data_IF_421975243085
#
_entry.id   IF_421975243085
#
_cell.length_a   1.000
_cell.length_b   1.000
_cell.length_c   1.000
_cell.angle_alpha   90.00
_cell.angle_beta   90.00
_cell.angle_gamma   90.00
#
_symmetry.space_group_name_H-M   'P 1'
#
loop_
_entity.id
_entity.type
_entity.pdbx_description
1 polymer ?
#
# COMPACT_ATOMS: atom_id res chain seq x y z
N UNK A 1 -19.93 -7.66 -16.50
CA UNK A 1 -20.56 -6.98 -14.94
C UNK A 1 -21.63 -6.36 -14.72
N UNK A 2 -22.60 -7.63 -13.68
CA UNK A 2 -24.22 -6.75 -13.00
C UNK A 2 -23.10 -5.48 -12.53
N UNK A 3 -24.58 -4.45 -12.10
CA UNK A 3 -23.85 -3.39 -11.67
C UNK A 3 -24.07 -3.80 -10.27
N UNK A 4 -24.95 -4.67 -9.36
CA UNK A 4 -24.63 -5.30 -8.49
C UNK A 4 -23.49 -5.60 -8.01
N UNK A 5 -22.94 -6.54 -9.10
CA UNK A 5 -21.43 -7.41 -8.57
C UNK A 5 -20.36 -6.39 -8.98
N UNK A 6 -20.50 -5.06 -9.26
CA UNK A 6 -19.87 -3.74 -9.29
C UNK A 6 -19.42 -3.45 -7.99
N UNK A 7 -21.11 -2.76 -7.36
CA UNK A 7 -21.18 -2.02 -6.28
C UNK A 7 -20.90 -3.49 -4.79
N UNK A 8 -20.70 -4.46 -5.11
CA UNK A 8 -20.12 -5.13 -3.96
C UNK A 8 -19.22 -5.58 -3.80
N UNK A 9 -18.36 -5.73 -5.03
CA UNK A 9 -16.52 -5.47 -5.78
C UNK A 9 -16.35 -4.10 -4.85
N UNK A 10 -16.36 -3.03 -5.27
CA UNK A 10 -16.01 -1.79 -4.86
C UNK A 10 -16.32 -1.68 -3.33
N UNK A 11 -17.41 -2.02 -2.84
CA UNK A 11 -17.30 -2.06 -1.35
C UNK A 11 -16.51 -2.91 -0.96
N UNK A 12 -16.35 -3.88 -1.39
CA UNK A 12 -15.54 -4.65 -0.33
C UNK A 12 -13.97 -4.13 -0.42
N UNK A 13 -13.82 -4.11 -1.32
CA UNK A 13 -12.32 -2.99 -2.06
C UNK A 13 -12.15 -1.89 -1.45
N UNK A 14 -12.60 -1.14 -0.74
CA UNK A 14 -12.69 -0.14 -0.06
C UNK A 14 -12.76 -0.56 1.28
N UNK A 15 -13.44 -1.30 1.95
CA UNK A 15 -13.34 -1.82 3.21
C UNK A 15 -11.69 -2.49 3.64
N UNK A 16 -10.80 -3.22 2.18
CA UNK A 16 -10.25 -3.78 2.31
C UNK A 16 -8.56 -2.59 2.80
N UNK A 17 -9.10 -1.78 2.02
CA UNK A 17 -8.11 -0.47 1.73
C UNK A 17 -8.03 -0.07 3.24
N UNK A 18 -8.78 0.30 4.17
CA UNK A 18 -9.18 0.73 5.54
C UNK A 18 -8.11 -0.45 6.50
N UNK A 19 -8.19 -1.90 6.35
CA UNK A 19 -7.21 -2.82 7.14
C UNK A 19 -6.10 -1.64 7.48
N UNK A 20 -5.77 -1.34 8.73
CA UNK A 20 -4.29 -1.28 9.11
C UNK A 20 -3.29 -2.44 8.97
N UNK A 21 -1.77 -1.89 8.55
CA UNK A 21 -1.25 -3.42 8.35
C UNK A 21 0.23 -2.86 9.10
N UNK A 22 0.95 -3.72 9.04
CA UNK A 22 2.46 -2.72 9.77
C UNK A 22 3.33 -3.59 8.59
N UNK A 23 3.78 -1.64 7.85
CA UNK A 23 4.77 -1.76 6.82
C UNK A 23 6.05 -2.59 7.41
N UNK A 24 6.60 -3.88 6.48
CA UNK A 24 7.56 -4.03 6.77
C UNK A 24 8.97 -3.54 6.91
N UNK A 25 9.40 -2.66 6.09
CA UNK A 25 10.06 -1.84 6.19
C UNK A 25 10.31 -0.78 7.37
N UNK A 26 9.00 0.19 7.14
CA UNK A 26 8.89 1.47 8.05
C UNK A 26 8.91 0.75 9.23
N UNK A 27 8.78 -0.63 9.80
CA UNK A 27 7.56 -1.49 11.01
C UNK A 27 6.46 -0.07 11.66
N UNK A 28 5.86 1.14 10.77
CA UNK A 28 4.79 1.59 11.10
C UNK A 28 3.40 0.73 10.62
N UNK A 29 2.80 1.29 11.39
CA UNK A 29 1.13 1.03 11.22
C UNK A 29 0.86 1.92 10.27
N UNK A 30 0.19 0.86 8.78
CA UNK A 30 -0.77 2.09 7.74
C UNK A 30 -1.97 1.90 7.43
N UNK A 31 -2.28 2.36 7.07
CA UNK A 31 -3.62 1.70 5.83
C UNK A 31 -2.91 0.91 4.72
N UNK A 32 -3.75 -0.11 4.68
CA UNK A 32 -3.55 -0.99 3.33
C UNK A 32 -3.95 0.06 1.83
N UNK A 33 -4.47 0.81 1.87
CA UNK A 33 -4.50 1.73 0.49
C UNK A 33 -3.16 3.14 0.88
N UNK A 34 -2.70 2.98 1.87
CA UNK A 34 -1.48 3.79 1.72
C UNK A 34 0.17 3.05 0.97
N UNK A 35 -0.04 1.90 1.18
CA UNK A 35 0.98 1.07 0.80
C UNK A 35 2.14 1.55 -0.42
N UNK A 36 0.94 2.01 -1.87
CA UNK A 36 1.47 2.77 -2.72
C UNK A 36 2.13 3.49 -2.25
N UNK A 37 1.56 4.50 -1.68
CA UNK A 37 1.75 6.12 -1.75
C UNK A 37 3.33 5.71 -0.82
N UNK A 38 3.60 5.02 0.13
CA UNK A 38 4.63 4.56 1.55
C UNK A 38 5.90 4.16 0.24
N UNK A 39 4.98 3.13 -0.43
CA UNK A 39 6.74 2.35 -1.74
C UNK A 39 6.89 4.14 -2.54
N UNK A 40 6.07 4.86 -2.92
CA UNK A 40 6.28 5.91 -3.80
C UNK A 40 7.25 6.70 -3.19
N UNK A 41 7.26 6.69 -2.28
CA UNK A 41 8.09 7.80 -0.87
C UNK A 41 9.50 7.00 -0.56
N UNK A 42 9.70 5.80 -0.58
CA UNK A 42 10.82 4.86 -0.53
C UNK A 42 11.65 5.37 -1.87
N UNK A 43 10.62 5.18 -2.96
CA UNK A 43 11.28 5.55 -4.60
C UNK A 43 11.73 6.76 -4.64
N UNK A 44 11.04 7.62 -4.36
CA UNK A 44 11.69 9.14 -4.09
C UNK A 44 13.31 9.22 -3.72
N UNK A 45 12.80 8.61 -2.32
CA UNK A 45 14.52 8.61 -1.52
C UNK A 45 15.73 7.80 -2.08
N UNK A 46 15.34 6.97 -2.62
CA UNK A 46 16.71 6.06 -3.70
C UNK A 46 16.71 6.94 -4.75
N UNK A 47 15.84 7.53 -5.82
CA UNK A 47 16.37 8.11 -6.92
C UNK A 47 17.03 9.81 -5.92
N UNK A 48 17.03 10.06 -5.20
CA UNK A 48 17.97 11.29 -4.41
C UNK A 48 18.78 10.78 -4.13
N UNK A 49 19.19 9.69 -3.92
CA UNK A 49 20.19 9.20 -2.75
C UNK A 49 20.16 9.05 -1.86
N UNK A 50 19.31 9.47 -1.08
CA UNK A 50 18.56 9.35 0.39
C UNK A 50 18.33 7.60 1.02
N UNK A 51 18.58 7.07 0.21
CA UNK A 51 18.43 6.02 0.39
C UNK A 51 19.46 4.49 -0.68
N UNK A 52 20.20 3.72 0.33
CA UNK A 52 21.23 3.11 -0.50
C UNK A 52 20.43 2.37 -1.47
N UNK A 53 19.04 1.17 -1.62
CA UNK A 53 18.57 0.32 -1.79
C UNK A 53 17.02 0.82 -1.67
N UNK A 54 16.05 0.56 -2.85
CA UNK A 54 14.57 0.27 -3.00
C UNK A 54 13.97 -0.83 -2.00
N UNK A 55 13.82 -0.74 -1.17
CA UNK A 55 13.41 -1.92 -0.28
C UNK A 55 11.89 -2.71 -1.36
N UNK A 56 11.48 -3.46 -1.77
CA UNK A 56 10.28 -4.81 -2.13
C UNK A 56 9.21 -4.44 -1.15
N UNK A 57 8.28 -4.13 -1.08
CA UNK A 57 7.00 -4.50 -0.23
C UNK A 57 6.53 -5.62 0.03
N UNK A 58 7.14 -6.90 0.65
CA UNK A 58 6.60 -7.96 1.26
C UNK A 58 6.34 -8.47 2.24
N UNK A 59 5.06 -8.58 1.90
CA UNK A 59 3.89 -8.69 2.54
C UNK A 59 3.25 -10.24 2.98
N UNK A 60 3.24 -11.65 4.44
CA UNK A 60 3.47 -12.20 4.32
C UNK A 60 1.96 -12.76 4.71
#
# INVERSE_FOLDING_TARGET
>A
MTDEARKKFLKAWQLKKQEKITHPFLSEKITWGLVPYAQALLLARYLRGDLDEYPPFLWK
#
